data_IF_404901746837
#
_entry.id   IF_404901746837
#
_cell.length_a   1.000
_cell.length_b   1.000
_cell.length_c   1.000
_cell.angle_alpha   90.00
_cell.angle_beta   90.00
_cell.angle_gamma   90.00
#
_symmetry.space_group_name_H-M   'P 1'
#
loop_
_entity.id
_entity.type
_entity.pdbx_description
1 polymer ?
#
# COMPACT_ATOMS: atom_id res chain seq x y z
N UNK A 1 -31.99 -44.50 -68.02
CA UNK A 1 -31.06 -45.61 -67.88
C UNK A 1 -30.27 -44.83 -66.85
N UNK A 2 -29.83 -45.88 -65.67
CA UNK A 2 -29.17 -46.11 -64.30
C UNK A 2 -29.08 -45.30 -63.22
N UNK A 3 -29.47 -46.64 -62.49
CA UNK A 3 -29.35 -46.19 -60.68
C UNK A 3 -28.37 -46.25 -60.31
N UNK A 4 -28.52 -45.88 -58.99
CA UNK A 4 -27.78 -45.77 -57.65
C UNK A 4 -27.92 -44.89 -56.49
N UNK A 5 -28.52 -45.13 -55.48
CA UNK A 5 -28.67 -45.78 -54.22
C UNK A 5 -27.21 -45.36 -53.26
N UNK A 6 -28.45 -44.82 -52.33
CA UNK A 6 -27.86 -45.15 -50.58
C UNK A 6 -26.16 -44.26 -49.49
N UNK A 7 -27.28 -43.52 -48.97
CA UNK A 7 -26.84 -43.89 -47.57
C UNK A 7 -27.52 -42.70 -46.81
N UNK A 8 -28.35 -43.04 -45.42
CA UNK A 8 -27.99 -43.58 -44.30
C UNK A 8 -27.07 -42.17 -43.44
N UNK A 9 -27.58 -41.68 -42.36
CA UNK A 9 -28.13 -41.97 -40.68
C UNK A 9 -28.14 -40.95 -39.84
N UNK A 10 -29.08 -40.99 -39.11
CA UNK A 10 -29.52 -40.06 -37.69
C UNK A 10 -29.37 -38.46 -37.23
N UNK A 11 -30.38 -37.94 -36.72
CA UNK A 11 -30.59 -38.21 -35.29
C UNK A 11 -30.22 -36.96 -34.40
N UNK A 12 -31.22 -35.96 -33.64
CA UNK A 12 -31.49 -35.01 -32.68
C UNK A 12 -31.08 -33.55 -33.03
N UNK A 13 -31.26 -32.70 -32.24
CA UNK A 13 -32.79 -32.94 -31.33
C UNK A 13 -33.49 -32.13 -31.19
N UNK A 14 -34.07 -32.28 -30.76
CA UNK A 14 -35.63 -30.95 -30.60
C UNK A 14 -34.70 -29.81 -29.36
N UNK A 15 -35.31 -28.44 -28.85
CA UNK A 15 -36.21 -27.91 -28.93
C UNK A 15 -36.04 -26.60 -28.36
N UNK A 16 -37.21 -25.71 -29.49
CA UNK A 16 -37.63 -24.63 -29.27
C UNK A 16 -38.40 -24.27 -27.76
N UNK A 17 -38.05 -23.54 -26.66
CA UNK A 17 -39.77 -22.58 -26.48
C UNK A 17 -39.03 -21.15 -26.05
N UNK A 18 -39.07 -20.45 -26.43
CA UNK A 18 -39.04 -19.13 -26.31
C UNK A 18 -40.07 -18.26 -24.89
N UNK A 19 -39.47 -17.16 -24.06
CA UNK A 19 -40.22 -16.25 -24.03
C UNK A 19 -39.26 -14.97 -23.87
N UNK A 20 -39.03 -13.66 -24.70
CA UNK A 20 -38.70 -12.40 -23.85
C UNK A 20 -39.24 -11.92 -23.19
N UNK A 21 -38.34 -11.19 -22.15
CA UNK A 21 -38.61 -9.51 -21.56
C UNK A 21 -37.29 -8.67 -21.71
N UNK A 22 -37.58 -7.99 -22.06
CA UNK A 22 -36.96 -6.61 -22.10
C UNK A 22 -35.54 -6.30 -21.51
N UNK A 23 -35.19 -5.56 -22.09
CA UNK A 23 -33.49 -4.63 -21.68
C UNK A 23 -34.45 -3.29 -21.44
N UNK A 24 -34.06 -2.55 -20.35
CA UNK A 24 -34.35 -1.54 -19.82
C UNK A 24 -33.89 -1.44 -18.32
N UNK A 25 -32.55 -0.39 -18.09
CA UNK A 25 -32.25 0.27 -16.40
C UNK A 25 -30.81 0.09 -16.12
N UNK A 26 -29.67 0.95 -17.36
CA UNK A 26 -28.96 1.34 -16.79
C UNK A 26 -29.43 2.87 -15.76
N UNK A 27 -28.99 3.21 -14.88
CA UNK A 27 -28.73 4.33 -13.60
C UNK A 27 -29.88 3.73 -13.10
N UNK A 28 -29.75 3.15 -11.49
CA UNK A 28 -30.00 3.09 -10.62
C UNK A 28 -29.05 3.00 -9.26
N UNK A 29 -27.84 3.58 -8.76
CA UNK A 29 -27.48 3.01 -7.42
C UNK A 29 -26.33 4.20 -7.08
N UNK A 30 -26.66 5.46 -7.83
CA UNK A 30 -26.07 7.13 -6.88
C UNK A 30 -26.99 7.17 -5.82
N UNK A 31 -26.86 7.18 -4.64
CA UNK A 31 -27.30 6.98 -3.25
C UNK A 31 -27.65 5.81 -2.35
N UNK A 32 -26.84 5.65 -1.69
CA UNK A 32 -26.93 4.64 -0.54
C UNK A 32 -25.48 5.66 0.36
N UNK A 33 -26.09 5.64 1.71
CA UNK A 33 -25.36 6.80 2.81
C UNK A 33 -24.17 5.40 2.70
N UNK A 34 -22.97 5.96 3.28
CA UNK A 34 -21.74 5.17 3.39
C UNK A 34 -22.09 4.09 4.87
N UNK A 35 -22.06 3.15 4.56
CA UNK A 35 -22.36 1.97 5.12
C UNK A 35 -20.81 2.08 5.71
N UNK A 36 -21.10 2.38 7.65
CA UNK A 36 -19.83 1.74 8.16
C UNK A 36 -19.76 0.28 8.47
N UNK A 37 -18.70 -0.47 7.04
CA UNK A 37 -18.56 -1.99 7.31
C UNK A 37 -17.75 -2.23 8.78
N UNK A 38 -18.26 -2.35 9.67
CA UNK A 38 -18.26 -2.73 10.96
C UNK A 38 -17.22 -4.07 10.18
N UNK A 39 -16.20 -3.77 9.89
CA UNK A 39 -15.22 -5.42 10.01
C UNK A 39 -14.86 -5.87 11.80
N UNK A 40 -16.14 -6.72 11.65
CA UNK A 40 -15.92 -7.69 12.75
C UNK A 40 -14.75 -8.79 12.77
N UNK A 41 -13.81 -8.82 13.68
CA UNK A 41 -13.28 -10.23 13.81
C UNK A 41 -12.01 -10.23 14.14
N UNK A 42 -11.60 -10.26 15.59
CA UNK A 42 -10.41 -10.43 16.19
C UNK A 42 -9.27 -11.31 15.15
N UNK A 43 -8.83 -10.70 14.08
CA UNK A 43 -6.98 -11.30 14.32
C UNK A 43 -6.28 -9.68 15.30
N UNK A 44 -5.28 -10.37 15.75
CA UNK A 44 -4.30 -10.14 16.24
C UNK A 44 -3.86 -9.80 14.99
N UNK A 45 -3.70 -8.43 14.33
CA UNK A 45 -2.74 -7.85 12.81
C UNK A 45 -1.46 -8.06 13.37
N UNK A 46 -0.73 -9.21 13.65
CA UNK A 46 0.96 -9.32 13.70
C UNK A 46 1.85 -8.81 12.56
N UNK A 47 2.94 -8.67 12.39
CA UNK A 47 4.11 -8.78 11.66
C UNK A 47 3.26 -10.11 10.75
N UNK A 48 3.60 -9.48 9.52
CA UNK A 48 3.03 -10.10 8.14
C UNK A 48 4.30 -9.89 7.55
N UNK A 49 5.43 -11.03 7.63
CA UNK A 49 6.95 -10.79 6.89
C UNK A 49 6.33 -10.64 5.30
N UNK A 50 5.57 -11.70 5.11
CA UNK A 50 5.69 -11.54 3.58
C UNK A 50 5.41 -9.86 2.68
N UNK A 51 4.33 -9.20 3.65
CA UNK A 51 4.06 -7.42 3.53
C UNK A 51 5.41 -6.88 3.27
N UNK A 52 6.45 -7.48 3.48
CA UNK A 52 7.66 -5.92 4.29
C UNK A 52 8.09 -6.37 2.72
N UNK A 53 8.97 -4.92 2.18
CA UNK A 53 9.29 -4.74 0.85
C UNK A 53 10.30 -3.79 0.79
N UNK A 54 11.25 -4.02 -0.07
CA UNK A 54 12.52 -3.14 -0.40
C UNK A 54 11.65 -2.19 -1.47
N UNK A 55 12.24 -0.70 -0.86
CA UNK A 55 11.16 0.49 -1.50
C UNK A 55 12.60 1.65 -2.44
N UNK A 56 13.78 1.80 -1.78
CA UNK A 56 14.07 2.32 -1.93
C UNK A 56 15.68 3.10 -1.12
N UNK A 57 16.77 3.22 -1.43
CA UNK A 57 18.25 3.75 -0.89
C UNK A 57 18.68 5.06 -1.79
N UNK A 58 19.15 5.79 -0.46
CA UNK A 58 19.83 6.49 -0.45
C UNK A 58 21.37 6.62 0.40
N UNK A 59 22.42 6.65 -0.86
CA UNK A 59 23.74 6.13 -0.30
C UNK A 59 23.43 4.72 1.12
N UNK A 60 23.41 4.84 2.37
CA UNK A 60 23.87 3.62 3.24
C UNK A 60 21.67 3.46 4.16
N UNK A 61 21.05 4.62 3.52
CA UNK A 61 20.23 4.62 4.52
C UNK A 61 19.42 3.41 2.91
N UNK A 62 18.38 2.76 3.96
CA UNK A 62 17.54 2.04 3.62
C UNK A 62 16.14 2.59 3.37
N UNK A 63 14.91 2.44 2.58
CA UNK A 63 13.47 2.32 2.72
C UNK A 63 12.87 1.08 2.86
N UNK A 64 12.07 0.42 3.83
CA UNK A 64 11.53 -0.76 3.59
C UNK A 64 9.88 -0.40 3.95
N UNK A 65 8.85 -0.54 3.68
CA UNK A 65 7.15 -0.95 3.95
C UNK A 65 7.08 -2.20 4.58
N UNK A 66 5.83 -2.18 5.09
CA UNK A 66 5.28 -3.71 5.46
C UNK A 66 4.60 -3.35 6.72
N UNK A 67 3.69 -4.62 7.37
CA UNK A 67 2.26 -4.40 8.32
C UNK A 67 3.45 -3.95 9.74
N UNK A 68 2.50 -4.07 10.69
CA UNK A 68 2.51 -4.06 12.01
C UNK A 68 3.75 -4.56 12.55
N UNK A 69 4.73 -4.21 13.16
CA UNK A 69 5.76 -4.36 13.85
C UNK A 69 6.00 -5.13 15.40
N UNK A 70 3.75 -5.64 15.91
CA UNK A 70 4.16 -5.92 17.10
C UNK A 70 3.38 -7.40 16.90
N UNK A 71 3.86 -8.00 17.82
CA UNK A 71 3.62 -9.60 18.21
C UNK A 71 3.45 -9.21 19.93
N UNK A 72 1.91 -10.15 20.39
CA UNK A 72 1.79 -10.32 21.61
C UNK A 72 2.13 -9.22 22.65
N UNK A 73 1.47 -8.11 21.97
CA UNK A 73 1.62 -6.57 22.86
C UNK A 73 3.18 -6.04 23.06
N UNK A 74 3.95 -6.48 22.30
CA UNK A 74 5.08 -5.72 22.13
C UNK A 74 5.82 -5.80 20.81
N UNK A 75 6.74 -4.68 20.99
CA UNK A 75 7.15 -4.36 19.35
C UNK A 75 8.44 -5.24 19.23
N UNK A 76 8.88 -5.63 18.21
CA UNK A 76 9.16 -6.85 17.61
C UNK A 76 10.19 -6.55 17.00
N UNK A 77 11.58 -5.85 16.94
CA UNK A 77 12.19 -5.53 16.50
C UNK A 77 12.95 -6.09 15.25
N UNK A 78 13.90 -7.50 16.07
CA UNK A 78 14.40 -8.29 15.59
C UNK A 78 13.52 -8.71 14.63
N UNK A 79 12.23 -9.79 14.07
CA UNK A 79 11.74 -10.05 13.51
C UNK A 79 11.46 -9.26 12.43
N UNK A 80 11.26 -7.87 12.68
CA UNK A 80 11.30 -6.97 11.78
C UNK A 80 12.22 -6.95 10.79
N UNK A 81 13.29 -6.81 11.32
CA UNK A 81 14.79 -6.64 10.76
C UNK A 81 14.79 -7.89 9.76
N UNK A 82 14.77 -9.39 10.48
CA UNK A 82 14.76 -10.60 9.96
C UNK A 82 13.85 -10.78 8.35
N UNK A 83 12.67 -10.59 8.88
CA UNK A 83 11.64 -9.73 7.21
C UNK A 83 12.49 -9.03 6.33
N UNK A 84 12.88 -8.27 6.69
CA UNK A 84 13.67 -6.81 5.48
C UNK A 84 15.24 -7.93 4.83
N UNK A 85 16.05 -8.88 5.75
CA UNK A 85 16.58 -9.85 5.25
C UNK A 85 15.80 -10.79 4.73
N UNK A 86 14.81 -11.23 4.39
CA UNK A 86 14.35 -12.01 3.98
C UNK A 86 13.64 -11.55 2.67
N UNK A 87 13.10 -10.51 2.51
CA UNK A 87 12.62 -9.57 1.32
C UNK A 87 13.79 -9.38 0.64
N UNK A 88 14.93 -8.90 0.82
CA UNK A 88 16.06 -8.68 0.00
C UNK A 88 16.81 -9.09 -0.86
N UNK A 89 16.57 -10.65 0.10
CA UNK A 89 16.74 -12.04 -1.18
C UNK A 89 16.07 -11.99 -2.44
N UNK A 90 14.47 -11.71 -2.06
CA UNK A 90 13.36 -12.17 -3.19
C UNK A 90 13.67 -10.86 -4.45
N UNK A 91 14.08 -10.02 -4.10
CA UNK A 91 14.94 -8.50 -5.06
C UNK A 91 13.81 -8.59 -6.04
N UNK A 92 12.87 -7.94 -5.84
CA UNK A 92 11.73 -7.13 -6.13
C UNK A 92 11.35 -5.96 -6.07
N UNK A 93 11.96 -4.75 -5.99
CA UNK A 93 12.45 -3.84 -5.28
C UNK A 93 11.23 -3.07 -5.94
N UNK A 94 10.38 -2.01 -5.08
CA UNK A 94 9.51 -0.73 -6.06
C UNK A 94 10.38 0.29 -7.06
N UNK A 95 11.72 0.66 -6.19
CA UNK A 95 12.51 1.46 -6.88
C UNK A 95 13.21 0.16 -7.76
N UNK A 96 12.59 0.03 -9.20
CA UNK A 96 13.60 -0.62 -10.22
C UNK A 96 14.56 -0.46 -10.73
N UNK A 97 14.96 0.71 -10.60
CA UNK A 97 16.67 1.30 -10.32
C UNK A 97 17.57 0.70 -9.68
N UNK A 98 16.99 -0.07 -8.52
CA UNK A 98 18.12 -0.59 -7.14
C UNK A 98 18.09 -2.42 -7.50
N UNK A 99 19.03 -2.67 -6.18
CA UNK A 99 18.63 -3.96 -6.07
C UNK A 99 18.73 -3.85 -4.73
N UNK A 100 17.88 -4.59 -3.81
CA UNK A 100 17.71 -4.58 -2.31
C UNK A 100 19.14 -5.13 -1.94
N UNK A 101 19.43 -4.55 -0.55
CA UNK A 101 20.98 -4.72 -0.35
C UNK A 101 20.71 -6.46 0.39
N UNK A 102 22.21 -6.86 0.41
CA UNK A 102 22.21 -8.15 0.62
C UNK A 102 22.00 -8.73 2.16
N UNK A 103 22.58 -7.61 2.97
CA UNK A 103 22.64 -7.63 4.75
C UNK A 103 22.44 -5.88 4.96
N UNK A 104 21.46 -6.14 6.16
CA UNK A 104 21.26 -4.79 6.66
C UNK A 104 22.53 -3.94 7.07
N UNK A 105 22.35 -2.70 7.07
CA UNK A 105 23.59 -1.77 8.02
C UNK A 105 23.12 -2.46 9.58
N UNK A 106 24.56 -2.06 10.11
CA UNK A 106 24.75 -2.27 11.89
C UNK A 106 23.61 -1.37 12.29
N UNK A 107 22.62 -1.83 12.75
CA UNK A 107 21.46 -1.30 13.61
C UNK A 107 21.28 -0.12 14.43
N UNK A 108 22.04 1.30 14.38
CA UNK A 108 21.98 2.26 15.46
C UNK A 108 21.05 3.13 15.08
N UNK A 109 20.25 3.50 14.40
CA UNK A 109 19.27 3.98 13.53
C UNK A 109 18.04 3.64 12.89
N UNK A 110 17.27 3.03 13.86
CA UNK A 110 16.03 2.58 12.83
C UNK A 110 15.14 3.86 13.49
N UNK A 111 13.94 3.95 12.12
CA UNK A 111 12.82 4.73 12.17
C UNK A 111 11.82 4.05 11.55
N UNK A 112 11.01 4.09 12.81
CA UNK A 112 9.66 3.23 12.54
C UNK A 112 8.67 4.33 12.05
N UNK A 113 8.53 4.50 10.85
CA UNK A 113 7.35 5.44 9.90
C UNK A 113 5.89 4.97 9.81
N UNK A 114 5.24 4.82 10.88
CA UNK A 114 3.72 4.99 11.60
C UNK A 114 2.80 5.80 11.13
N UNK A 115 1.94 5.38 10.41
CA UNK A 115 0.78 5.40 9.64
C UNK A 115 -0.52 5.25 10.54
N UNK A 116 -0.73 4.54 11.34
CA UNK A 116 -1.88 4.42 12.37
C UNK A 116 -2.89 5.42 12.77
N UNK A 117 -3.88 4.97 12.60
CA UNK A 117 -4.64 6.12 13.35
C UNK A 117 -4.80 6.27 14.70
N UNK A 118 -5.41 7.59 15.39
CA UNK A 118 -5.91 7.99 16.73
C UNK A 118 -7.09 7.28 16.89
N UNK A 119 -7.99 7.34 15.91
CA UNK A 119 -9.79 7.43 15.48
C UNK A 119 -9.77 5.77 16.44
N UNK A 120 -9.26 4.83 16.00
CA UNK A 120 -9.31 3.34 16.47
C UNK A 120 -8.42 3.35 17.85
N UNK A 121 -9.49 2.60 18.37
CA UNK A 121 -8.54 2.05 19.85
C UNK A 121 -7.73 1.36 19.49
N UNK A 122 -7.71 0.00 18.92
CA UNK A 122 -6.69 -1.27 18.92
C UNK A 122 -5.54 -0.22 18.62
N UNK A 123 -5.40 0.48 17.12
CA UNK A 123 -4.28 1.53 16.74
C UNK A 123 -3.69 2.30 17.54
N UNK A 124 -4.65 2.79 18.70
CA UNK A 124 -4.05 3.62 19.72
C UNK A 124 -2.77 2.64 20.52
N UNK A 125 -3.53 1.52 20.87
CA UNK A 125 -2.63 1.05 22.08
C UNK A 125 -1.36 0.60 20.94
N UNK A 126 -1.55 -0.20 20.04
CA UNK A 126 -0.12 -0.20 19.08
C UNK A 126 0.75 0.80 18.68
N UNK A 127 0.07 2.04 18.54
CA UNK A 127 1.02 2.93 19.10
C UNK A 127 1.45 3.63 19.90
N UNK A 128 1.01 3.38 21.03
CA UNK A 128 1.67 3.78 22.84
C UNK A 128 2.68 2.34 23.06
N UNK A 129 2.41 0.85 22.30
CA UNK A 129 3.92 -0.08 22.12
C UNK A 129 5.19 0.70 21.44
N UNK A 130 4.64 0.81 20.33
CA UNK A 130 5.59 1.58 19.56
C UNK A 130 6.39 2.57 19.90
N UNK A 131 5.80 3.81 21.03
CA UNK A 131 6.14 5.11 21.33
C UNK A 131 7.16 4.81 22.70
N UNK A 132 6.37 3.63 23.64
CA UNK A 132 7.09 3.12 24.83
C UNK A 132 8.68 2.51 24.39
N UNK A 133 8.78 1.49 23.30
CA UNK A 133 10.07 0.72 22.91
C UNK A 133 10.18 1.89 22.81
N UNK A 134 10.56 3.05 21.88
CA UNK A 134 11.83 3.86 21.16
C UNK A 134 12.15 4.59 22.77
N UNK A 135 11.16 4.98 23.53
CA UNK A 135 11.43 6.31 24.50
C UNK A 135 12.18 5.10 25.30
N UNK A 136 12.35 3.92 25.78
CA UNK A 136 13.11 2.70 26.66
C UNK A 136 14.61 2.59 25.52
N UNK A 137 14.18 2.42 25.02
CA UNK A 137 15.55 2.18 23.32
C UNK A 137 15.90 3.65 22.70
N UNK A 138 16.29 4.69 22.96
CA UNK A 138 16.69 5.91 22.47
C UNK A 138 17.81 5.58 21.22
N UNK A 139 18.78 4.48 21.39
CA UNK A 139 19.70 4.35 20.72
C UNK A 139 19.25 2.90 19.89
N UNK A 140 18.58 2.43 19.96
CA UNK A 140 18.13 1.82 18.47
C UNK A 140 17.75 2.33 17.23
N UNK A 141 16.95 3.30 17.59
CA UNK A 141 16.18 4.58 16.85
C UNK A 141 15.09 5.62 17.51
N UNK A 142 13.97 5.71 16.58
CA UNK A 142 12.92 6.49 16.96
C UNK A 142 11.74 6.44 16.52
N UNK A 143 10.68 6.43 16.67
CA UNK A 143 8.91 6.88 16.15
C UNK A 143 9.15 7.99 15.43
N UNK A 144 8.64 8.37 14.32
CA UNK A 144 7.83 9.24 13.40
C UNK A 144 6.44 8.61 13.21
N UNK A 145 5.02 9.74 13.20
CA UNK A 145 4.09 8.85 13.53
C UNK A 145 3.17 10.69 12.56
N UNK A 146 2.44 9.82 11.94
CA UNK A 146 1.43 10.51 11.32
C UNK A 146 0.37 9.98 10.81
N UNK A 147 -0.86 10.50 11.62
CA UNK A 147 -2.45 9.51 11.20
C UNK A 147 -2.96 10.31 9.79
N UNK A 148 -2.68 9.34 8.76
CA UNK A 148 -2.55 9.36 7.34
C UNK A 148 -4.28 9.17 7.03
N UNK A 149 -4.98 8.64 8.30
CA UNK A 149 -6.26 8.30 7.84
C UNK A 149 -7.02 9.36 8.39
N UNK A 150 -6.53 10.14 9.19
CA UNK A 150 -6.75 11.98 9.68
C UNK A 150 -6.43 12.96 8.51
N UNK A 151 -5.39 12.60 8.10
CA UNK A 151 -5.14 13.48 6.92
C UNK A 151 -5.95 13.38 5.41
N UNK A 152 -6.39 12.28 5.26
CA UNK A 152 -6.86 11.81 4.20
C UNK A 152 -8.84 12.32 4.03
N UNK A 153 -8.95 11.87 5.72
CA UNK A 153 -10.75 11.95 5.96
C UNK A 153 -10.44 13.83 5.67
N UNK A 154 -9.63 14.44 5.95
CA UNK A 154 -9.46 15.93 5.90
C UNK A 154 -9.21 16.32 5.07
N UNK A 155 -8.20 15.72 3.27
CA UNK A 155 -8.34 16.05 2.78
C UNK A 155 -8.96 16.04 1.67
N UNK A 156 -10.08 15.10 1.64
CA UNK A 156 -11.16 14.67 0.95
C UNK A 156 -12.05 15.44 0.67
N UNK A 157 -12.46 16.01 2.47
CA UNK A 157 -13.49 16.71 2.82
C UNK A 157 -13.09 18.41 2.44
N UNK A 158 -12.56 18.43 2.32
CA UNK A 158 -11.56 19.94 1.72
C UNK A 158 -11.17 20.17 0.44
N UNK A 159 -10.94 18.80 -0.20
CA UNK A 159 -10.48 18.89 -1.59
C UNK A 159 -9.21 19.02 -1.63
N UNK A 160 -8.02 18.86 -0.33
CA UNK A 160 -6.95 19.11 -0.13
C UNK A 160 -6.01 17.75 -0.05
N UNK A 161 -6.60 16.98 -0.37
CA UNK A 161 -5.36 15.91 -0.12
C UNK A 161 -4.09 16.03 -0.44
N UNK A 162 -3.88 16.43 -1.52
CA UNK A 162 -2.39 17.22 -2.21
C UNK A 162 -1.50 17.36 -1.00
N UNK A 163 -2.34 18.78 -0.48
CA UNK A 163 -1.56 19.53 0.43
C UNK A 163 -1.15 18.92 1.71
N UNK A 164 -2.06 18.20 2.08
CA UNK A 164 -1.89 17.68 3.49
C UNK A 164 -1.21 15.94 3.66
N UNK A 165 -1.01 15.58 2.77
CA UNK A 165 -0.28 14.01 2.20
C UNK A 165 1.39 14.61 1.53
N UNK A 166 1.33 14.98 0.96
CA UNK A 166 3.15 15.88 0.09
C UNK A 166 4.20 16.12 1.31
N UNK A 167 3.56 16.57 2.78
CA UNK A 167 4.43 16.73 4.07
C UNK A 167 4.88 15.43 4.36
N UNK A 168 4.23 14.53 4.27
CA UNK A 168 4.34 12.75 4.91
C UNK A 168 5.60 12.44 4.03
N UNK A 169 5.05 12.65 2.95
CA UNK A 169 6.03 11.77 1.85
C UNK A 169 6.94 12.64 1.48
N UNK A 170 7.34 13.77 1.80
CA UNK A 170 8.28 14.91 1.63
C UNK A 170 9.45 14.58 3.08
N UNK A 171 8.45 14.74 3.91
CA UNK A 171 9.40 13.75 5.72
C UNK A 171 10.26 12.48 5.32
N UNK A 172 9.42 11.29 4.59
CA UNK A 172 9.95 10.22 4.75
C UNK A 172 11.08 10.25 3.65
N UNK A 173 11.14 11.23 2.99
CA UNK A 173 12.52 10.92 1.75
C UNK A 173 13.31 11.96 2.59
N UNK A 174 12.92 12.78 3.57
CA UNK A 174 13.80 13.79 4.14
C UNK A 174 15.02 12.58 4.90
N UNK A 175 13.73 11.84 5.95
CA UNK A 175 14.56 10.66 6.36
C UNK A 175 15.52 10.14 6.14
N UNK A 176 15.34 9.53 4.57
CA UNK A 176 16.14 8.84 3.87
C UNK A 176 17.03 9.49 2.86
N UNK A 177 16.98 10.67 3.18
CA UNK A 177 18.19 11.42 2.38
C UNK A 177 19.37 12.45 3.40
N UNK A 178 18.89 11.86 4.82
CA UNK A 178 19.93 12.60 6.06
C UNK A 178 21.21 11.64 6.12
N UNK A 179 22.21 12.68 5.65
CA UNK A 179 23.52 12.27 5.92
C UNK A 179 23.72 12.47 7.30
N UNK A 180 24.31 11.15 7.52
CA UNK A 180 24.89 10.98 9.15
C UNK A 180 26.06 9.91 9.18
N UNK A 181 27.04 9.76 10.59
CA UNK A 181 27.62 8.66 10.55
C UNK A 181 27.04 7.41 10.50
N UNK A 182 25.95 7.34 11.09
CA UNK A 182 25.06 5.71 10.92
C UNK A 182 23.90 5.55 9.98
N UNK A 183 23.69 4.62 9.44
CA UNK A 183 22.94 4.32 8.32
C UNK A 183 21.78 4.29 9.03
N UNK A 184 20.40 4.91 8.30
CA UNK A 184 19.17 4.96 8.75
C UNK A 184 18.41 3.84 8.14
N UNK A 185 17.44 2.23 8.66
CA UNK A 185 16.46 1.93 8.48
C UNK A 185 15.45 2.50 9.00
N UNK A 186 14.54 3.02 7.66
CA UNK A 186 13.25 3.11 7.50
C UNK A 186 12.33 2.17 7.32
N UNK A 187 10.87 2.17 8.05
CA UNK A 187 9.58 0.82 8.10
C UNK A 187 8.68 1.76 7.88
N UNK A 188 8.40 1.59 6.94
CA UNK A 188 6.82 2.19 6.94
C UNK A 188 5.45 1.14 6.84
N UNK A 189 5.00 1.42 7.88
CA UNK A 189 3.79 0.22 8.21
C UNK A 189 2.27 1.51 8.50
N UNK A 190 1.38 0.79 8.44
CA UNK A 190 0.15 0.49 8.70
C UNK A 190 -0.27 -0.49 9.50
N UNK A 191 -1.56 -0.40 9.95
CA UNK A 191 -1.67 -1.92 10.53
C UNK A 191 -1.44 -3.10 9.84
N UNK A 192 -2.29 -2.99 8.69
CA UNK A 192 -2.02 -4.60 8.46
C UNK A 192 -1.07 -4.15 6.96
N UNK A 193 -0.19 -2.89 6.82
CA UNK A 193 0.70 -2.45 5.64
C UNK A 193 0.22 -2.74 4.61
N UNK A 194 -1.23 -2.39 3.85
CA UNK A 194 -1.81 -2.52 2.56
C UNK A 194 -1.79 -0.94 2.29
N UNK A 195 -3.52 -0.43 2.77
CA UNK A 195 -4.07 0.71 2.44
C UNK A 195 -3.18 2.14 2.69
N UNK A 196 -2.79 2.02 3.92
CA UNK A 196 -2.07 3.39 4.09
C UNK A 196 -0.87 3.62 3.86
N UNK A 197 -0.34 2.39 4.31
CA UNK A 197 1.14 1.94 3.66
C UNK A 197 1.07 1.93 2.09
N UNK A 198 0.40 1.08 1.24
CA UNK A 198 0.69 0.98 -0.19
C UNK A 198 0.35 2.51 -0.36
N UNK A 199 -0.69 3.53 -0.04
CA UNK A 199 -1.08 4.51 -0.78
C UNK A 199 0.48 5.43 -0.46
N UNK A 200 0.77 5.82 0.68
CA UNK A 200 2.25 6.33 0.78
C UNK A 200 3.53 6.31 -0.19
N UNK A 201 3.55 4.61 0.00
CA UNK A 201 4.54 3.91 -0.60
C UNK A 201 4.18 4.33 -2.48
N UNK A 202 2.83 4.49 -2.85
CA UNK A 202 2.56 4.56 -4.29
C UNK A 202 3.07 6.38 -4.41
N UNK A 203 2.53 7.21 -3.43
CA UNK A 203 2.56 8.70 -3.23
C UNK A 203 4.49 9.05 -3.35
N UNK A 204 5.26 8.42 -2.86
CA UNK A 204 6.72 8.40 -2.56
C UNK A 204 7.05 8.02 -3.98
N UNK A 205 6.71 6.86 -4.80
CA UNK A 205 7.19 6.19 -5.89
C UNK A 205 6.69 7.45 -7.50
N UNK A 206 5.67 7.70 -7.60
CA UNK A 206 4.69 8.82 -8.22
C UNK A 206 6.10 10.40 -8.16
N UNK A 207 6.63 10.49 -6.89
CA UNK A 207 6.89 12.22 -6.43
C UNK A 207 8.56 11.80 -6.82
N UNK A 208 9.05 10.59 -6.75
CA UNK A 208 10.43 10.40 -6.29
C UNK A 208 11.06 9.16 -7.17
N UNK A 209 10.49 8.18 -7.75
CA UNK A 209 10.63 7.40 -8.56
C UNK A 209 10.35 6.86 -10.09
N UNK A 210 9.71 8.06 -10.36
CA UNK A 210 8.98 8.19 -11.44
C UNK A 210 7.91 7.80 -12.01
N UNK A 211 7.27 7.25 -10.81
CA UNK A 211 5.92 6.39 -11.80
C UNK A 211 4.94 7.14 -12.35
N UNK A 212 4.13 6.31 -12.79
CA UNK A 212 2.88 6.92 -13.60
C UNK A 212 1.83 6.72 -12.17
N UNK A 213 0.97 7.34 -12.49
CA UNK A 213 -0.35 6.97 -11.71
C UNK A 213 -0.83 5.46 -11.55
N UNK A 214 -0.61 5.38 -13.18
CA UNK A 214 -1.60 3.88 -13.37
C UNK A 214 -0.23 2.63 -12.66
N UNK A 215 1.09 2.91 -12.73
CA UNK A 215 2.19 1.95 -12.23
C UNK A 215 1.92 2.03 -10.45
N UNK A 216 2.08 3.00 -10.19
CA UNK A 216 1.98 3.13 -8.84
C UNK A 216 0.36 2.70 -8.07
N UNK A 217 -0.55 2.54 -9.03
CA UNK A 217 -1.96 2.08 -8.51
C UNK A 217 -1.81 0.58 -8.34
N UNK A 218 -1.26 0.32 -9.71
CA UNK A 218 -0.67 -1.48 -9.58
C UNK A 218 0.24 -1.66 -8.30
N UNK A 219 0.94 -0.91 -8.28
CA UNK A 219 2.38 -1.71 -7.37
C UNK A 219 2.22 -2.36 -6.02
N UNK A 220 1.00 -2.38 -5.54
CA UNK A 220 0.56 -3.26 -4.06
C UNK A 220 0.74 -5.02 -5.08
N UNK A 221 -0.46 -5.11 -6.17
CA UNK A 221 -0.38 -6.16 -6.79
C UNK A 221 0.95 -6.50 -7.45
N UNK A 222 2.13 -5.69 -8.05
CA UNK A 222 2.89 -5.95 -8.37
C UNK A 222 4.28 -6.61 -7.36
N UNK A 223 4.10 -6.15 -6.41
CA UNK A 223 4.53 -6.85 -5.38
C UNK A 223 4.20 -8.14 -4.39
N UNK A 224 2.82 -8.42 -5.28
CA UNK A 224 2.59 -9.83 -4.46
C UNK A 224 1.44 -9.43 -3.24
N UNK A 225 0.56 -8.50 -3.25
CA UNK A 225 -0.10 -8.31 -2.17
C UNK A 225 -1.84 -8.08 -3.12
N UNK A 226 -2.63 -7.81 -2.01
CA UNK A 226 -3.98 -7.42 -3.04
C UNK A 226 -4.16 -6.10 -3.33
N UNK A 227 -5.12 -5.80 -4.16
CA UNK A 227 -5.41 -4.17 -4.62
C UNK A 227 -5.24 -3.06 -3.38
N UNK A 228 -5.28 -2.30 -3.34
CA UNK A 228 -5.83 -1.37 -2.87
C UNK A 228 -7.60 -1.07 -2.11
N UNK A 229 -7.93 -0.78 -1.31
CA UNK A 229 -9.34 -0.81 -0.90
C UNK A 229 -9.74 0.69 -1.66
N UNK A 230 -10.96 0.89 -1.82
CA UNK A 230 -11.87 2.10 -2.77
C UNK A 230 -11.29 3.27 -1.80
N UNK A 231 -11.23 3.67 -1.04
CA UNK A 231 -10.34 4.72 0.03
C UNK A 231 -8.88 5.00 -0.47
N UNK A 232 -7.96 3.85 -0.51
CA UNK A 232 -6.52 4.22 -0.88
C UNK A 232 -6.82 4.42 -2.40
N UNK A 233 -7.08 3.75 -3.09
CA UNK A 233 -7.59 4.39 -4.37
C UNK A 233 -7.82 5.71 -4.87
N UNK A 234 -8.86 6.04 -4.05
CA UNK A 234 -8.58 7.81 -4.27
C UNK A 234 -7.49 8.69 -3.54
N UNK A 235 -7.58 7.68 -2.43
CA UNK A 235 -6.24 8.88 -1.82
C UNK A 235 -4.83 9.00 -2.96
N UNK A 236 -4.73 7.89 -3.21
CA UNK A 236 -3.57 7.84 -4.59
C UNK A 236 -4.31 8.81 -6.01
N UNK A 237 -5.24 8.68 -6.12
CA UNK A 237 -5.56 9.52 -6.96
C UNK A 237 -5.35 10.55 -7.18
N UNK A 238 -6.05 11.34 -5.92
CA UNK A 238 -5.75 12.53 -5.86
C UNK A 238 -4.33 13.40 -5.33
N UNK A 239 -3.99 12.30 -4.69
CA UNK A 239 -1.97 13.03 -4.66
C UNK A 239 -1.66 13.16 -5.99
N UNK A 240 -2.00 11.99 -6.95
CA UNK A 240 -1.45 11.92 -8.36
C UNK A 240 -1.92 13.36 -9.27
N UNK A 241 -3.24 13.43 -9.24
CA UNK A 241 -3.78 14.95 -9.31
C UNK A 241 -3.02 16.52 -8.85
N UNK A 242 -2.37 15.85 -7.52
CA UNK A 242 -1.93 17.31 -7.10
C UNK A 242 -0.43 17.52 -7.32
N UNK A 243 0.48 16.43 -7.57
CA UNK A 243 1.34 15.74 -8.23
C UNK A 243 1.25 16.64 -9.73
N UNK A 244 0.66 16.25 -10.50
CA UNK A 244 0.74 16.48 -12.05
C UNK A 244 0.13 17.95 -12.00
N UNK A 245 -0.97 19.03 -11.43
CA UNK A 245 -1.26 19.98 -11.70
C UNK A 245 -0.74 21.13 -10.87
N UNK A 246 -0.21 20.95 -9.89
CA UNK A 246 0.24 21.63 -8.53
C UNK A 246 1.87 21.20 -8.63
N UNK A 247 2.27 20.42 -8.57
CA UNK A 247 3.85 20.31 -8.38
C UNK A 247 4.49 20.12 -10.16
N UNK A 248 3.46 20.19 -11.04
CA UNK A 248 4.32 19.93 -12.22
C UNK A 248 5.04 18.84 -12.55
N UNK A 249 4.53 17.34 -11.87
CA UNK A 249 5.58 16.15 -12.61
C UNK A 249 4.69 15.89 -13.76
N UNK A 250 5.92 15.54 -14.68
CA UNK A 250 5.03 15.30 -15.98
C UNK A 250 5.31 13.53 -16.43
N UNK A 251 5.62 12.49 -15.18
CA UNK A 251 5.64 11.09 -15.46
C UNK A 251 4.53 11.01 -14.96
N UNK A 252 3.13 11.33 -14.31
CA UNK A 252 2.39 10.93 -13.46
C UNK A 252 1.32 10.53 -14.60
N UNK A 253 1.31 11.04 -16.29
CA UNK A 253 0.82 10.56 -17.15
C UNK A 253 -0.73 10.61 -16.88
N UNK A 254 -1.46 9.95 -17.74
CA UNK A 254 -2.68 9.75 -17.64
C UNK A 254 -3.65 9.30 -15.92
N UNK A 255 -4.56 9.94 -15.79
CA UNK A 255 -5.49 9.77 -13.94
C UNK A 255 -6.74 9.32 -14.33
#
# INVERSE_FOLDING_TARGET
>A
MRIYNIRFIFIALLALITASYGAKNAEKDLLSSPTLITQGQNKNLKLSPERTKFVDQIGNNLLYRGSLPIENKQFILQKTLDSMVLESSRKTPVNKALVAPKTLPKLNNFIDFNLLTALKSSEKADFNIENDFFSKNPKLGKLIHYDVNVLFIKGITTGKVGELIDPVITDLRAQLSKVEDTPRIIYVHCEAGLDRTGATIAGYAMRYLKYSYIDALALNVTLGLREPQSYARLAIKLYAIYLRDVIGIKTIGKI
#
